data_IF_420326335208
#
_entry.id   IF_420326335208
#
_cell.length_a   1.000
_cell.length_b   1.000
_cell.length_c   1.000
_cell.angle_alpha   90.00
_cell.angle_beta   90.00
_cell.angle_gamma   90.00
#
_symmetry.space_group_name_H-M   'P 1'
#
loop_
_entity.id
_entity.type
_entity.pdbx_description
1 polymer ?
#
# COMPACT_ATOMS: atom_id res chain seq x y z
N UNK A 1 -6.41 4.71 5.66
CA UNK A 1 -5.58 4.66 4.32
C UNK A 1 -6.21 3.76 3.81
N UNK A 2 -6.07 3.54 2.42
CA UNK A 2 -6.69 2.59 1.61
C UNK A 2 -5.34 1.90 0.79
N UNK A 3 -5.45 0.84 1.27
CA UNK A 3 -4.04 -0.22 1.16
C UNK A 3 -3.94 -1.03 0.23
N UNK A 4 -3.11 -0.77 -0.83
CA UNK A 4 -2.91 -1.48 -1.87
C UNK A 4 -2.11 -2.23 -2.07
N UNK A 5 -1.66 -3.37 -2.71
CA UNK A 5 -0.45 -3.99 -3.05
C UNK A 5 0.06 -3.59 -4.33
N UNK A 6 1.53 -3.47 -4.04
CA UNK A 6 2.28 -2.89 -5.26
C UNK A 6 2.35 -3.06 -6.59
N UNK A 7 2.33 -4.48 -6.92
CA UNK A 7 2.27 -5.00 -7.90
C UNK A 7 0.39 -4.71 -8.45
N UNK A 8 -0.17 -4.78 -7.92
CA UNK A 8 -1.79 -4.53 -8.22
C UNK A 8 -1.97 -3.14 -8.77
N UNK A 9 -1.18 -1.99 -7.96
CA UNK A 9 -0.84 -0.48 -8.37
C UNK A 9 -0.13 -0.93 -9.90
N UNK A 10 1.17 -1.47 -9.67
CA UNK A 10 1.70 -1.37 -11.17
C UNK A 10 1.09 -1.43 -11.91
N UNK A 11 0.10 -2.88 -12.01
CA UNK A 11 -1.05 -3.74 -12.97
C UNK A 11 -2.02 -2.37 -13.54
N UNK A 12 -2.33 -1.86 -12.41
CA UNK A 12 -3.49 -0.42 -12.66
C UNK A 12 -2.84 0.54 -13.44
N UNK A 13 -1.37 0.97 -13.35
CA UNK A 13 -1.31 1.75 -14.16
C UNK A 13 -0.88 1.61 -15.61
N UNK A 14 -0.21 0.11 -15.81
CA UNK A 14 -0.61 -0.34 -16.98
C UNK A 14 -1.54 -0.61 -17.97
N UNK A 15 -2.41 -0.89 -17.09
CA UNK A 15 -4.05 -0.96 -17.68
C UNK A 15 -4.72 0.54 -18.26
N UNK A 16 -4.23 1.64 -17.11
CA UNK A 16 -4.73 2.92 -17.61
C UNK A 16 -3.96 3.37 -19.03
N UNK A 17 -2.26 3.23 -18.55
CA UNK A 17 -1.16 3.22 -20.21
C UNK A 17 -1.80 3.09 -21.37
N UNK A 18 -2.37 1.31 -21.41
CA UNK A 18 -2.49 1.25 -22.72
C UNK A 18 -3.65 0.81 -22.84
N UNK A 19 -5.08 0.93 -22.21
CA UNK A 19 -6.69 1.46 -22.38
C UNK A 19 -7.19 2.35 -21.90
N UNK A 20 -6.60 2.85 -21.51
CA UNK A 20 -7.47 4.20 -20.49
C UNK A 20 -7.34 5.24 -21.74
N UNK A 21 -8.58 6.35 -21.50
CA UNK A 21 -9.26 7.13 -22.83
C UNK A 21 -8.21 8.17 -22.14
N UNK A 22 -7.90 8.55 -23.51
CA UNK A 22 -6.96 9.90 -23.04
C UNK A 22 -7.93 11.32 -22.78
N UNK A 23 -7.07 12.15 -21.96
CA UNK A 23 -7.95 12.92 -20.80
C UNK A 23 -8.55 12.48 -19.68
N UNK A 24 -8.85 11.20 -19.67
CA UNK A 24 -9.27 10.96 -18.44
C UNK A 24 -8.72 10.99 -17.33
N UNK A 25 -9.13 10.72 -16.45
CA UNK A 25 -8.96 10.14 -14.77
C UNK A 25 -9.07 9.07 -14.18
N UNK A 26 -8.47 8.06 -13.83
CA UNK A 26 -8.92 7.14 -13.24
C UNK A 26 -8.00 7.13 -11.69
N UNK A 27 -8.86 6.94 -11.07
CA UNK A 27 -8.60 6.67 -9.47
C UNK A 27 -8.43 5.13 -8.90
N UNK A 28 -7.14 4.89 -8.61
CA UNK A 28 -6.44 3.27 -7.79
C UNK A 28 -6.58 3.09 -6.77
N UNK A 29 -7.48 2.44 -6.25
CA UNK A 29 -7.96 2.31 -4.75
C UNK A 29 -7.79 0.61 -4.43
N UNK A 30 -7.37 -0.15 -3.08
CA UNK A 30 -7.92 -1.34 -2.70
C UNK A 30 -8.88 -1.79 -2.20
N UNK A 31 -9.63 -1.11 -1.74
CA UNK A 31 -10.79 -0.93 -1.34
C UNK A 31 -10.86 -1.77 0.51
N UNK A 32 -9.67 -1.35 0.94
CA UNK A 32 -8.70 -1.90 2.00
C UNK A 32 -8.73 -0.91 3.32
N UNK A 33 -9.39 -0.38 3.47
CA UNK A 33 -9.64 0.90 5.06
C UNK A 33 -8.82 0.27 6.37
N UNK A 34 -8.02 0.85 6.37
CA UNK A 34 -7.56 0.07 7.52
C UNK A 34 -6.72 1.90 7.82
N UNK A 35 -6.89 1.67 9.66
CA UNK A 35 -5.80 2.55 10.43
C UNK A 35 -4.63 2.34 10.34
N UNK A 36 -3.90 3.43 10.47
CA UNK A 36 -2.25 2.89 10.73
C UNK A 36 -2.24 2.04 11.97
N UNK A 37 -2.31 2.31 13.32
CA UNK A 37 -2.50 1.30 14.56
C UNK A 37 -3.14 -0.47 13.98
N UNK A 38 -3.87 -0.94 13.01
CA UNK A 38 -4.25 -2.03 12.60
C UNK A 38 -2.95 -2.56 11.53
N UNK A 39 -2.44 -2.02 11.04
CA UNK A 39 -1.35 -1.68 10.06
C UNK A 39 0.27 -2.49 11.09
N UNK A 40 0.01 -1.42 12.09
CA UNK A 40 1.39 -1.56 12.96
C UNK A 40 1.19 -2.85 13.79
N UNK A 41 -0.04 -3.16 14.00
CA UNK A 41 -0.45 -4.45 14.83
C UNK A 41 -0.08 -5.55 13.77
N UNK A 42 -0.39 -5.50 12.90
CA UNK A 42 -0.65 -7.08 11.71
C UNK A 42 1.17 -6.79 11.62
N UNK A 43 2.43 -5.66 11.13
CA UNK A 43 3.44 -5.83 11.16
C UNK A 43 4.01 -6.40 12.35
N UNK A 44 3.36 -5.82 13.79
CA UNK A 44 4.15 -6.47 14.49
C UNK A 44 4.05 -8.16 15.02
N UNK A 45 3.04 -8.50 15.05
CA UNK A 45 2.64 -9.51 15.07
C UNK A 45 3.26 -10.94 13.68
N UNK A 46 3.31 -10.24 12.63
CA UNK A 46 3.73 -11.06 11.80
C UNK A 46 5.43 -10.87 12.16
N UNK A 47 6.08 -10.04 12.75
CA UNK A 47 7.50 -10.27 13.12
C UNK A 47 7.86 -10.56 14.22
N UNK A 48 7.27 -11.03 15.47
CA UNK A 48 6.91 -11.46 16.33
C UNK A 48 7.36 -10.82 17.68
N UNK A 49 7.19 -9.10 16.99
CA UNK A 49 7.16 -7.75 18.07
C UNK A 49 5.65 -8.00 18.99
N UNK A 50 6.03 -6.71 19.80
CA UNK A 50 5.50 -6.30 20.95
C UNK A 50 4.68 -4.91 20.64
N UNK A 51 4.15 -3.95 21.47
CA UNK A 51 3.71 -2.85 21.34
C UNK A 51 5.49 -1.89 21.85
N UNK A 52 5.75 -2.22 22.48
CA UNK A 52 7.16 -2.03 23.10
C UNK A 52 7.65 -1.19 21.89
N UNK A 53 7.84 -1.92 20.99
CA UNK A 53 8.73 -1.37 19.49
C UNK A 53 8.19 0.12 18.62
N UNK A 54 6.69 0.51 19.36
CA UNK A 54 6.08 1.38 18.47
C UNK A 54 6.50 2.65 19.20
N UNK A 55 6.63 3.74 18.66
CA UNK A 55 7.17 4.45 19.11
C UNK A 55 5.66 5.97 18.65
N UNK A 56 5.12 6.47 19.52
CA UNK A 56 3.91 7.61 19.27
C UNK A 56 5.30 9.37 18.94
N UNK A 57 4.73 10.02 17.82
CA UNK A 57 5.27 11.15 17.65
C UNK A 57 3.85 11.78 17.64
N UNK A 58 4.43 12.80 17.36
CA UNK A 58 3.38 13.97 17.12
C UNK A 58 2.79 14.43 15.21
N UNK A 59 2.00 14.43 15.26
CA UNK A 59 1.15 14.45 13.59
C UNK A 59 1.44 15.48 12.87
N UNK A 60 1.67 15.32 11.66
CA UNK A 60 2.26 16.59 10.99
C UNK A 60 0.86 17.43 10.75
N UNK A 61 1.23 18.73 10.79
CA UNK A 61 -0.34 19.70 10.63
C UNK A 61 -0.45 19.27 9.24
N UNK A 62 -1.96 19.33 9.08
CA UNK A 62 -2.39 19.43 7.66
C UNK A 62 -2.52 17.81 6.90
N UNK A 63 -2.19 16.89 7.82
CA UNK A 63 -2.23 15.49 7.78
C UNK A 63 -3.62 15.20 7.32
N UNK A 64 -4.39 14.50 6.16
CA UNK A 64 -5.38 13.71 6.40
C UNK A 64 -5.94 13.00 6.82
N UNK A 65 -7.00 12.13 8.15
CA UNK A 65 -7.46 12.38 8.50
C UNK A 65 -7.70 10.63 8.01
N UNK A 66 -8.39 10.80 7.32
CA UNK A 66 -8.99 9.44 6.46
C UNK A 66 -8.64 9.75 4.71
N UNK A 67 -8.54 8.06 4.04
CA UNK A 67 -8.60 8.26 2.41
C UNK A 67 -9.35 7.15 2.47
N UNK A 68 -10.24 7.61 1.32
CA UNK A 68 -11.16 5.98 0.73
C UNK A 68 -11.53 6.12 -0.89
N UNK A 69 -11.05 5.54 -1.53
CA UNK A 69 -10.67 5.74 -2.96
C UNK A 69 -11.74 4.77 -3.50
N UNK A 70 -12.52 5.36 -4.55
CA UNK A 70 -13.58 4.23 -5.61
C UNK A 70 -12.80 4.21 -6.82
N UNK A 71 -12.86 2.52 -7.04
CA UNK A 71 -12.17 2.17 -8.61
C UNK A 71 -13.35 1.73 -9.19
N UNK A 72 -14.90 2.01 -9.26
CA UNK A 72 -15.66 1.91 -10.10
C UNK A 72 -15.90 2.13 -11.58
N UNK A 73 -15.21 3.43 -11.98
CA UNK A 73 -14.66 3.82 -13.18
C UNK A 73 -13.76 2.77 -13.50
N UNK A 74 -12.33 2.26 -12.76
CA UNK A 74 -11.20 1.62 -13.75
C UNK A 74 -11.56 0.40 -13.77
N UNK A 75 -12.59 -0.03 -12.89
CA UNK A 75 -13.26 -1.59 -13.20
C UNK A 75 -14.30 -1.61 -14.67
N UNK A 76 -15.26 -0.89 -14.11
CA UNK A 76 -16.00 -0.74 -15.43
C UNK A 76 -15.34 -0.49 -16.41
N UNK A 77 -15.18 0.25 -17.04
CA UNK A 77 -14.13 0.95 -18.44
C UNK A 77 -12.97 -0.11 -18.56
N UNK A 78 -11.99 -0.21 -17.65
CA UNK A 78 -11.10 -1.07 -18.00
C UNK A 78 -10.78 -2.53 -17.75
N UNK A 79 -12.01 -2.74 -16.73
CA UNK A 79 -12.00 -4.04 -15.95
C UNK A 79 -10.60 -4.49 -15.32
N UNK A 80 -10.06 -3.30 -14.79
CA UNK A 80 -8.71 -4.08 -13.73
C UNK A 80 -9.64 -3.54 -12.04
N UNK A 81 -9.30 -4.48 -11.55
CA UNK A 81 -9.26 -4.75 -10.19
C UNK A 81 -8.03 -5.57 -9.07
N UNK A 82 -7.80 -5.32 -7.83
CA UNK A 82 -6.80 -6.01 -7.21
C UNK A 82 -6.65 -7.50 -7.69
N UNK A 83 -5.43 -7.90 -7.52
CA UNK A 83 -5.55 -9.53 -7.66
C UNK A 83 -5.43 -9.86 -6.64
N UNK A 84 -5.26 -9.42 -5.47
CA UNK A 84 -4.79 -9.55 -4.01
C UNK A 84 -5.27 -9.45 -2.81
N UNK A 85 -6.01 -10.05 -1.64
CA UNK A 85 -6.35 -9.29 -0.75
C UNK A 85 -5.54 -8.93 0.23
N UNK A 86 -5.67 -8.07 0.74
CA UNK A 86 -5.13 -7.42 1.82
C UNK A 86 -3.69 -8.70 3.02
N UNK A 87 -4.57 -9.30 3.11
CA UNK A 87 -3.98 -10.34 4.13
C UNK A 87 -2.72 -10.83 3.07
N UNK A 88 -3.61 -10.98 2.05
CA UNK A 88 -2.31 -12.06 0.73
C UNK A 88 -1.12 -10.96 0.77
N UNK A 89 -1.53 -9.69 0.44
CA UNK A 89 -0.50 -8.40 -0.02
C UNK A 89 0.11 -7.91 0.81
N UNK A 90 0.08 -7.80 2.52
CA UNK A 90 0.39 -7.45 3.20
C UNK A 90 1.73 -8.53 4.09
N UNK A 91 1.23 -9.83 3.98
CA UNK A 91 2.41 -10.91 4.13
C UNK A 91 3.27 -10.92 2.98
N UNK A 92 3.31 -11.41 1.97
CA UNK A 92 4.34 -10.69 0.83
C UNK A 92 5.14 -9.82 1.05
N UNK A 93 4.10 -8.37 1.36
CA UNK A 93 5.46 -7.15 1.75
C UNK A 93 6.36 -7.92 2.74
N UNK A 94 5.57 -7.77 3.47
CA UNK A 94 6.78 -8.11 5.00
C UNK A 94 7.66 -9.47 4.44
N UNK A 95 7.22 -10.00 4.00
CA UNK A 95 8.27 -11.18 3.45
C UNK A 95 9.55 -10.69 3.10
N UNK A 96 9.08 -9.78 1.85
CA UNK A 96 10.02 -9.33 0.69
C UNK A 96 11.37 -8.82 1.44
N UNK A 97 10.77 -7.89 2.47
CA UNK A 97 11.27 -7.10 3.13
C UNK A 97 12.63 -8.02 4.03
N UNK A 98 11.68 -8.55 4.56
CA UNK A 98 12.83 -9.71 5.68
C UNK A 98 13.99 -10.10 4.68
N UNK A 99 12.99 -11.02 4.00
CA UNK A 99 14.56 -11.10 2.57
C UNK A 99 15.21 -10.39 2.22
N UNK A 100 14.90 -9.44 1.81
CA UNK A 100 15.98 -8.14 1.13
C UNK A 100 16.61 -7.06 2.05
N UNK A 101 17.44 -7.78 3.13
CA UNK A 101 18.25 -7.12 4.03
C UNK A 101 18.88 -6.19 3.66
N UNK A 102 20.00 -6.83 2.64
CA UNK A 102 21.02 -5.82 1.95
C UNK A 102 20.00 -4.70 0.86
N UNK A 103 19.59 -5.24 0.44
CA UNK A 103 18.61 -3.80 -0.42
C UNK A 103 18.10 -2.64 0.72
N UNK A 104 17.66 -3.17 1.56
CA UNK A 104 17.94 -1.79 2.72
C UNK A 104 18.50 -1.14 3.54
N UNK A 105 19.52 -1.83 3.81
CA UNK A 105 21.18 -1.14 4.31
C UNK A 105 21.14 -0.36 3.36
N UNK A 106 21.17 -0.72 1.84
CA UNK A 106 21.98 0.00 0.36
C UNK A 106 20.99 1.48 0.09
N UNK A 107 19.84 1.39 0.58
CA UNK A 107 19.22 2.85 0.81
C UNK A 107 19.19 3.82 2.04
N UNK A 108 19.38 2.83 2.86
CA UNK A 108 19.78 3.86 4.10
C UNK A 108 20.95 3.97 4.46
N UNK A 109 22.02 3.68 3.68
CA UNK A 109 23.22 4.39 3.50
C UNK A 109 23.70 5.45 2.58
N UNK A 110 22.66 5.31 1.69
CA UNK A 110 22.46 6.63 0.77
C UNK A 110 21.78 8.06 1.17
N UNK A 111 20.93 7.85 2.80
CA UNK A 111 20.39 8.75 3.02
C UNK A 111 21.37 9.60 4.36
N UNK A 112 22.71 9.47 3.84
CA UNK A 112 23.55 10.38 4.44
C UNK A 112 24.27 11.03 3.92
#
# INVERSE_FOLDING_TARGET
RDWLYVYDHCSAIDVVLHKGKIGEVYNIGGHNEKTNMEITHLILDAMGKDESSIKYVQDRLGHDKRYAICNDKIQSELGWEPSLTFEEGIKITIDWYLNNQEWMKAIENKRH
#
